data_IF_352638752134
#
_entry.id   IF_352638752134
#
_cell.length_a   1.000
_cell.length_b   1.000
_cell.length_c   1.000
_cell.angle_alpha   90.00
_cell.angle_beta   90.00
_cell.angle_gamma   90.00
#
_symmetry.space_group_name_H-M   'P 1'
#
loop_
_entity.id
_entity.type
_entity.pdbx_description
1 polymer ?
#
# COMPACT_ATOMS: atom_id res chain seq x y z
N UNK A 1 -12.60 11.44 24.10
CA UNK A 1 -12.35 10.01 24.62
C UNK A 1 -12.09 9.59 23.66
N UNK A 2 -10.52 8.64 23.82
CA UNK A 2 -9.67 8.50 23.06
C UNK A 2 -10.68 6.80 22.60
N UNK A 3 -10.93 6.57 21.42
CA UNK A 3 -11.73 5.35 20.79
C UNK A 3 -10.55 4.59 20.72
N UNK A 4 -10.01 3.63 21.85
CA UNK A 4 -9.54 2.56 21.33
C UNK A 4 -10.48 1.15 21.49
N UNK A 5 -10.42 1.11 20.14
CA UNK A 5 -11.05 0.04 19.15
C UNK A 5 -10.21 -0.89 18.93
N UNK A 6 -10.09 -1.80 19.82
CA UNK A 6 -9.37 -3.45 19.75
C UNK A 6 -9.79 -4.19 18.56
N UNK A 7 -9.29 -4.54 17.57
CA UNK A 7 -9.78 -5.66 16.62
C UNK A 7 -9.11 -6.45 17.30
N UNK A 8 -9.72 -7.56 17.78
CA UNK A 8 -9.29 -8.83 17.86
C UNK A 8 -8.16 -9.48 16.60
N UNK A 9 -7.24 -9.71 17.13
CA UNK A 9 -6.35 -10.50 16.04
C UNK A 9 -5.38 -9.37 14.91
N UNK A 10 -5.86 -8.23 15.47
CA UNK A 10 -4.99 -7.05 14.70
C UNK A 10 -3.81 -6.67 15.40
N UNK A 11 -2.72 -7.08 14.50
CA UNK A 11 -1.00 -6.90 14.63
C UNK A 11 -0.64 -5.72 13.94
N UNK A 12 -0.46 -4.64 15.08
CA UNK A 12 0.66 -3.46 14.55
C UNK A 12 2.21 -3.97 14.44
N UNK A 13 3.10 -3.40 12.94
CA UNK A 13 4.18 -3.70 13.07
C UNK A 13 4.66 -3.19 11.64
N UNK A 14 5.64 -3.70 10.87
CA UNK A 14 6.16 -3.33 9.83
C UNK A 14 5.91 -4.73 9.45
N UNK A 15 5.50 -5.03 8.07
CA UNK A 15 5.04 -6.22 7.14
C UNK A 15 5.69 -5.42 5.58
N UNK A 16 6.82 -6.55 5.71
CA UNK A 16 7.82 -6.38 4.02
C UNK A 16 6.41 -7.00 2.89
N UNK A 17 6.44 -6.24 1.64
CA UNK A 17 5.33 -6.75 0.77
C UNK A 17 5.96 -7.87 0.27
N UNK A 18 5.05 -8.99 -0.09
CA UNK A 18 5.38 -10.07 -1.15
C UNK A 18 5.13 -9.70 -2.90
N UNK A 19 6.13 -9.85 -3.47
CA UNK A 19 6.20 -9.43 -4.96
C UNK A 19 5.48 -9.97 -5.81
N UNK A 20 4.99 -11.18 -5.11
CA UNK A 20 4.72 -12.68 -6.15
C UNK A 20 2.68 -11.66 -6.46
N UNK A 21 2.48 -11.40 -5.28
CA UNK A 21 1.22 -11.02 -5.20
C UNK A 21 1.01 -9.38 -5.01
N UNK A 22 2.24 -8.42 -5.75
CA UNK A 22 1.97 -7.23 -5.54
C UNK A 22 2.33 -6.52 -7.10
N UNK A 23 1.82 -5.46 -7.57
CA UNK A 23 2.75 -4.40 -8.14
C UNK A 23 2.63 -2.98 -8.43
N UNK A 24 3.97 -2.45 -8.71
CA UNK A 24 4.24 -0.97 -9.11
C UNK A 24 4.00 -0.42 -10.14
N UNK A 25 2.65 0.23 -10.34
CA UNK A 25 2.02 0.09 -11.40
C UNK A 25 2.22 1.80 -11.73
N UNK A 26 2.44 2.19 -13.37
CA UNK A 26 2.35 3.67 -14.01
C UNK A 26 1.65 4.13 -14.68
N UNK A 27 1.30 5.31 -15.18
CA UNK A 27 0.51 5.65 -17.16
C UNK A 27 0.82 7.36 -17.01
N UNK A 28 1.43 7.54 -17.69
CA UNK A 28 1.35 8.66 -18.26
C UNK A 28 0.75 9.14 -19.86
N UNK A 29 -0.16 10.28 -19.52
CA UNK A 29 -0.72 10.92 -21.05
C UNK A 29 0.03 11.63 -21.69
N UNK A 30 0.19 11.28 -22.86
CA UNK A 30 0.72 11.72 -23.82
C UNK A 30 -0.35 12.93 -25.03
N UNK A 31 0.13 14.34 -24.99
CA UNK A 31 -0.80 15.06 -25.43
C UNK A 31 -1.93 15.07 -26.02
N UNK A 32 -2.66 14.89 -24.89
CA UNK A 32 -4.45 14.11 -25.02
C UNK A 32 -4.92 12.91 -25.63
N UNK A 33 -3.85 12.10 -26.53
CA UNK A 33 -4.19 11.51 -27.40
C UNK A 33 -4.15 10.02 -26.76
N UNK A 34 -2.59 9.68 -26.34
CA UNK A 34 -2.36 8.16 -25.82
C UNK A 34 -1.79 8.51 -24.69
N UNK A 35 -1.96 7.36 -23.71
CA UNK A 35 -1.37 6.58 -23.38
C UNK A 35 -0.31 5.34 -22.84
N UNK A 36 0.54 5.76 -21.88
CA UNK A 36 1.57 4.35 -21.77
C UNK A 36 1.05 4.36 -20.66
N UNK A 37 1.05 2.61 -20.71
CA UNK A 37 1.15 2.20 -18.97
C UNK A 37 2.64 0.96 -19.09
N UNK A 38 2.71 0.85 -17.80
CA UNK A 38 3.99 -0.07 -17.52
C UNK A 38 3.71 -0.43 -15.76
N UNK A 39 4.54 -1.51 -16.06
CA UNK A 39 4.87 -1.85 -14.48
C UNK A 39 6.29 -1.90 -14.42
N UNK A 40 7.00 -1.89 -12.61
CA UNK A 40 7.68 -2.22 -11.97
C UNK A 40 7.83 -3.82 -12.05
N UNK A 41 8.73 -4.78 -12.73
CA UNK A 41 8.80 -5.89 -12.27
C UNK A 41 9.45 -6.35 -10.83
N UNK A 42 10.57 -5.85 -10.38
CA UNK A 42 11.45 -5.76 -9.14
C UNK A 42 10.87 -4.84 -8.20
N UNK A 43 10.59 -4.85 -7.32
CA UNK A 43 10.60 -3.87 -6.31
C UNK A 43 10.48 -4.40 -4.76
N UNK A 44 10.96 -3.45 -3.85
CA UNK A 44 11.29 -3.80 -2.50
C UNK A 44 9.94 -3.18 -2.05
N UNK A 45 9.10 -3.25 -1.36
CA UNK A 45 7.96 -2.13 0.08
C UNK A 45 7.75 -2.71 1.38
N UNK A 46 7.08 -1.73 1.89
CA UNK A 46 6.81 -2.00 3.21
C UNK A 46 5.87 -1.39 4.24
N UNK A 47 4.62 -1.80 4.63
CA UNK A 47 4.04 -1.24 5.63
C UNK A 47 4.09 -1.28 6.71
N UNK A 48 3.84 -0.20 7.36
CA UNK A 48 3.91 0.43 8.68
C UNK A 48 2.87 0.63 8.98
N UNK A 49 2.29 -0.19 10.45
CA UNK A 49 0.63 -0.20 10.70
C UNK A 49 1.01 0.29 11.83
N UNK A 50 -0.13 1.45 12.77
CA UNK A 50 -0.16 2.20 13.35
C UNK A 50 -0.95 0.89 14.69
N UNK A 51 -1.32 1.29 16.01
CA UNK A 51 -1.86 0.54 16.63
C UNK A 51 -3.26 0.55 16.72
N UNK A 52 -3.84 1.69 16.22
CA UNK A 52 -5.36 1.92 16.19
C UNK A 52 -5.85 1.48 14.66
N UNK A 53 -6.01 0.52 14.04
CA UNK A 53 -6.31 0.36 12.66
C UNK A 53 -7.32 1.29 12.33
N UNK A 54 -8.12 1.72 12.97
CA UNK A 54 -9.56 2.71 12.31
C UNK A 54 -8.63 4.24 12.23
N UNK A 55 -7.10 4.53 12.45
CA UNK A 55 -6.71 5.75 12.31
C UNK A 55 -5.33 5.71 11.46
N UNK A 56 -5.06 4.72 10.49
CA UNK A 56 -4.21 4.14 9.11
C UNK A 56 -4.81 5.54 8.71
N UNK A 57 -3.74 6.58 7.86
CA UNK A 57 -3.39 7.54 7.52
C UNK A 57 -2.45 7.23 5.99
#
# INVERSE_FOLDING_TARGET
MSDTTTVPGYIAGTWTIDKTHSSVGFSIRHIMISKVKGTFKDFDAEIVTGATPSRAR
#
